data_IF_240383440972
#
_entry.id   IF_240383440972
#
_cell.length_a   1.000
_cell.length_b   1.000
_cell.length_c   1.000
_cell.angle_alpha   90.00
_cell.angle_beta   90.00
_cell.angle_gamma   90.00
#
_symmetry.space_group_name_H-M   'P 1'
#
loop_
_entity.id
_entity.type
_entity.pdbx_description
1 polymer ?
#
# COMPACT_ATOMS: atom_id res chain seq x y z
N UNK A 1 11.09 31.60 3.31
CA UNK A 1 10.63 31.21 5.08
C UNK A 1 9.99 29.91 4.32
N UNK A 2 10.22 28.84 5.45
CA UNK A 2 10.24 27.61 4.78
C UNK A 2 8.73 27.05 5.61
N UNK A 3 8.26 26.60 4.99
CA UNK A 3 6.10 26.65 5.46
C UNK A 3 6.23 25.39 5.96
N UNK A 4 6.26 25.34 7.51
CA UNK A 4 6.30 24.04 8.71
C UNK A 4 4.65 23.85 8.14
N UNK A 5 4.54 22.48 8.02
CA UNK A 5 3.54 22.04 7.98
C UNK A 5 2.84 21.84 9.10
N UNK A 6 1.71 21.81 9.76
CA UNK A 6 0.89 21.74 11.28
C UNK A 6 1.03 20.44 11.27
N UNK A 7 1.78 20.02 12.35
CA UNK A 7 1.51 18.73 12.93
C UNK A 7 -0.04 17.91 12.74
N UNK A 8 -0.06 17.09 11.29
CA UNK A 8 -1.43 16.42 11.35
C UNK A 8 -1.28 15.48 12.29
N UNK A 9 -2.32 15.17 12.30
CA UNK A 9 -2.50 13.76 12.78
C UNK A 9 -1.90 12.11 11.65
N UNK A 10 -1.22 12.92 10.41
CA UNK A 10 -0.84 11.60 9.45
C UNK A 10 -0.24 10.87 10.16
N UNK A 11 0.61 11.03 11.26
CA UNK A 11 1.45 9.89 11.75
C UNK A 11 0.51 8.99 12.56
N UNK A 12 -0.85 9.19 13.36
CA UNK A 12 -1.91 8.49 13.26
C UNK A 12 -2.80 8.19 12.55
N UNK A 13 -3.07 8.43 11.40
CA UNK A 13 -3.77 7.65 10.02
C UNK A 13 -2.43 6.66 9.62
N UNK A 14 -1.56 6.56 9.55
CA UNK A 14 -0.46 5.71 8.50
C UNK A 14 0.16 4.54 9.75
N UNK A 15 -0.25 4.36 11.21
CA UNK A 15 0.00 3.95 12.14
C UNK A 15 -0.53 3.01 12.42
N UNK A 16 -1.62 2.61 12.34
CA UNK A 16 -2.42 1.29 12.50
C UNK A 16 -1.83 0.19 12.13
N UNK A 17 -0.57 -0.58 12.02
CA UNK A 17 0.23 -1.55 11.57
C UNK A 17 -1.04 -2.85 11.56
N UNK A 18 -2.01 -3.37 12.38
CA UNK A 18 -2.49 -4.55 12.55
C UNK A 18 -3.75 -4.32 11.45
N UNK A 19 -4.49 -2.50 11.50
CA UNK A 19 -5.60 -2.50 10.25
C UNK A 19 -4.84 -2.34 9.18
N UNK A 20 -3.38 -2.05 8.52
CA UNK A 20 -2.73 -2.08 7.26
C UNK A 20 -2.62 -3.34 6.72
N UNK A 21 -2.53 -4.99 7.99
CA UNK A 21 -1.90 -5.92 7.89
C UNK A 21 -3.26 -6.78 8.09
N UNK A 22 -4.76 -6.53 8.25
CA UNK A 22 -5.50 -7.46 8.31
C UNK A 22 -6.22 -6.93 6.93
N UNK A 23 -6.29 -5.45 6.54
CA UNK A 23 -6.70 -5.22 5.44
C UNK A 23 -5.94 -5.38 3.80
N UNK A 24 -4.79 -5.83 4.28
CA UNK A 24 -3.86 -6.71 3.43
C UNK A 24 -4.03 -7.85 3.03
N UNK A 25 -4.51 -8.98 4.02
CA UNK A 25 -5.09 -10.18 4.01
C UNK A 25 -6.07 -10.16 3.34
N UNK A 26 -7.27 -9.49 3.93
CA UNK A 26 -8.76 -8.85 3.50
C UNK A 26 -8.31 -8.50 1.70
N UNK A 27 -7.52 -8.08 1.16
CA UNK A 27 -7.53 -7.61 -0.40
C UNK A 27 -6.92 -8.99 -1.06
N UNK A 28 -5.29 -9.32 -0.84
CA UNK A 28 -5.32 -10.72 -0.74
C UNK A 28 -6.40 -11.68 -0.44
N UNK A 29 -7.06 -11.75 0.12
CA UNK A 29 -8.01 -12.99 0.02
C UNK A 29 -9.18 -12.74 -1.44
N UNK A 30 -8.87 -11.66 -2.16
CA UNK A 30 -10.32 -11.58 -3.56
C UNK A 30 -9.46 -11.92 -4.49
N UNK A 31 -9.58 -12.31 -5.37
CA UNK A 31 -8.86 -11.93 -7.03
C UNK A 31 -8.15 -10.83 -7.22
N UNK A 32 -6.96 -11.34 -7.15
CA UNK A 32 -5.41 -10.47 -6.99
C UNK A 32 -5.01 -10.95 -7.99
N UNK A 33 -3.81 -10.55 -8.62
CA UNK A 33 -2.99 -11.09 -9.69
C UNK A 33 -1.75 -10.12 -9.28
N UNK A 34 -0.58 -10.66 -9.30
CA UNK A 34 0.64 -10.25 -9.40
C UNK A 34 0.87 -9.16 -10.58
N UNK A 35 1.77 -7.82 -10.31
CA UNK A 35 1.23 -6.14 -11.14
C UNK A 35 2.45 -6.20 -10.65
N UNK A 36 3.52 -5.92 -12.75
CA UNK A 36 4.64 -5.12 -12.42
C UNK A 36 4.20 -3.74 -13.05
N UNK A 37 4.65 -2.87 -12.26
CA UNK A 37 4.90 -0.99 -13.52
C UNK A 37 5.54 -0.88 -13.59
N UNK A 38 5.60 -0.64 -15.29
CA UNK A 38 7.04 -0.31 -16.20
C UNK A 38 7.62 0.89 -15.56
N UNK A 39 8.90 0.98 -15.66
CA UNK A 39 9.56 2.09 -14.94
C UNK A 39 9.74 1.54 -13.21
N UNK A 40 9.20 1.24 -12.75
CA UNK A 40 9.17 0.98 -11.38
C UNK A 40 9.84 -0.11 -10.91
N UNK A 41 10.76 -0.55 -10.32
CA UNK A 41 11.69 -1.44 -9.34
C UNK A 41 11.13 -1.83 -8.72
N UNK A 42 10.17 -2.97 -8.02
CA UNK A 42 9.89 -3.51 -7.23
C UNK A 42 11.43 -3.84 -6.16
N UNK A 43 11.07 -2.87 -4.99
CA UNK A 43 12.09 -3.36 -3.73
C UNK A 43 12.31 -5.07 -3.59
N UNK A 44 13.41 -5.43 -3.46
CA UNK A 44 13.90 -6.84 -2.87
C UNK A 44 13.00 -6.72 -1.39
N UNK A 45 12.84 -8.26 -1.72
CA UNK A 45 11.46 -8.52 -0.48
C UNK A 45 10.20 -8.34 -0.55
N UNK A 46 9.51 -7.25 -1.41
CA UNK A 46 8.50 -7.03 -1.66
C UNK A 46 7.83 -7.10 -3.59
N UNK A 47 6.35 -7.48 -3.24
CA UNK A 47 5.72 -8.09 -4.44
C UNK A 47 4.12 -7.28 -4.26
N UNK A 48 4.12 -6.46 -6.16
CA UNK A 48 3.17 -5.68 -6.40
C UNK A 48 1.76 -6.68 -6.95
N UNK A 49 0.72 -6.34 -5.98
CA UNK A 49 -0.31 -6.93 -6.64
C UNK A 49 -1.16 -6.00 -7.09
N UNK A 50 -2.21 -6.55 -7.91
CA UNK A 50 -3.57 -5.84 -8.16
C UNK A 50 -4.82 -5.96 -8.37
N UNK A 51 -5.99 -5.95 -7.93
CA UNK A 51 -7.29 -6.09 -7.96
C UNK A 51 -7.80 -5.20 -9.36
N UNK A 52 -8.08 -6.11 -10.76
CA UNK A 52 -8.28 -5.23 -11.81
C UNK A 52 -9.58 -4.69 -11.79
N UNK A 53 -10.17 -5.47 -11.19
CA UNK A 53 -12.07 -5.11 -11.14
C UNK A 53 -12.30 -3.83 -10.12
N UNK A 54 -11.49 -3.57 -8.99
CA UNK A 54 -11.80 -2.74 -8.17
C UNK A 54 -10.43 -1.71 -8.47
N UNK A 55 -9.43 -1.55 -9.29
CA UNK A 55 -8.91 -0.60 -9.96
C UNK A 55 -7.50 -0.55 -8.45
N UNK A 56 -7.40 -1.47 -7.67
CA UNK A 56 -6.58 -1.32 -6.40
C UNK A 56 -5.06 -1.74 -6.39
N UNK A 57 -4.41 -1.59 -5.93
CA UNK A 57 -2.81 -1.77 -6.10
C UNK A 57 -2.41 -2.20 -4.49
N UNK A 58 -1.69 -2.93 -4.13
CA UNK A 58 -0.62 -3.08 -3.07
C UNK A 58 0.26 -3.80 -3.32
N UNK A 59 1.71 -3.23 -2.75
CA UNK A 59 2.86 -3.68 -2.45
C UNK A 59 3.24 -4.08 -0.91
N UNK A 60 3.21 -5.39 -0.85
CA UNK A 60 3.37 -6.18 0.34
C UNK A 60 4.87 -6.86 0.52
N UNK A 61 5.06 -7.35 1.51
CA UNK A 61 6.47 -7.66 1.84
C UNK A 61 6.07 -8.84 2.94
#
# INVERSE_FOLDING_TARGET
MPITLPDTSFSQVLNPEDTNRADTRAFLARDVEPFTLPGFVTPFGYALWQNRAERQFRLVT
#
